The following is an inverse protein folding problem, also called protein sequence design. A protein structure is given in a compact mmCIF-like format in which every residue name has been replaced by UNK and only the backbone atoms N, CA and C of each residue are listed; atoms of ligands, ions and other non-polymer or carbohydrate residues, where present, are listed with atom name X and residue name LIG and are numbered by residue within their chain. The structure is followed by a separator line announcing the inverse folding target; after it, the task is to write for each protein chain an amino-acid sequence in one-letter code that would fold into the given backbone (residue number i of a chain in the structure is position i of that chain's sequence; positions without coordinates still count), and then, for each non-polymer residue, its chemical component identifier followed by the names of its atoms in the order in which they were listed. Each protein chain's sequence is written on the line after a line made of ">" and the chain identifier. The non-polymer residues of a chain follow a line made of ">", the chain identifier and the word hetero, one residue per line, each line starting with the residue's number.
data_IF_331707167558
#
_entry.id   IF_331707167558
#
_cell.length_a   1.000
_cell.length_b   1.000
_cell.length_c   1.000
_cell.angle_alpha   90.00
_cell.angle_beta   90.00
_cell.angle_gamma   90.00
#
_symmetry.space_group_name_H-M   'P 1'
#
loop_
_entity.id
_entity.type
_entity.pdbx_description
1 polymer ?
#
# COMPACT_ATOMS: atom_id res chain seq x y z
N UNK A 1 2.63 -7.51 -15.17
CA UNK A 1 3.16 -6.45 -15.78
C UNK A 1 4.77 -6.60 -15.01
N UNK A 2 5.68 -5.51 -15.40
CA UNK A 2 7.48 -6.28 -15.22
C UNK A 2 7.76 -6.01 -14.15
N UNK A 3 6.88 -6.39 -12.59
CA UNK A 3 7.63 -6.60 -12.04
C UNK A 3 7.80 -5.13 -11.23
N UNK A 4 7.68 -5.02 -9.79
CA UNK A 4 8.38 -3.86 -8.57
C UNK A 4 9.41 -3.94 -9.58
N UNK A 5 10.32 -2.43 -10.13
CA UNK A 5 11.49 -2.21 -10.71
C UNK A 5 11.96 -1.79 -9.31
N UNK A 6 13.58 -2.54 -9.45
CA UNK A 6 14.74 -2.59 -8.75
C UNK A 6 14.97 -0.73 -8.64
N UNK A 7 15.31 -0.82 -7.29
CA UNK A 7 15.43 0.53 -7.38
C UNK A 7 14.30 1.64 -7.20
N UNK A 8 13.40 1.19 -6.96
CA UNK A 8 12.24 2.49 -6.81
C UNK A 8 12.44 2.98 -5.59
N UNK A 9 12.41 4.41 -6.21
CA UNK A 9 12.74 5.65 -5.04
C UNK A 9 11.15 5.76 -4.24
N UNK A 10 11.20 5.17 -3.16
CA UNK A 10 10.13 5.74 -2.28
C UNK A 10 10.01 6.64 -1.19
N UNK A 11 11.42 7.80 -1.14
CA UNK A 11 11.48 8.28 -0.22
C UNK A 11 11.00 9.76 0.25
N UNK A 12 9.94 9.86 -0.69
CA UNK A 12 8.81 10.91 -0.44
C UNK A 12 7.75 10.38 0.34
N UNK A 13 7.46 9.45 0.46
CA UNK A 13 6.54 8.53 1.34
C UNK A 13 6.87 8.68 2.95
N UNK A 14 8.48 9.08 2.93
CA UNK A 14 8.88 9.12 4.67
C UNK A 14 8.60 9.95 5.26
N UNK A 15 8.16 10.19 6.64
CA UNK A 15 7.55 10.81 7.23
C UNK A 15 6.17 11.45 6.69
N UNK A 16 5.08 11.03 5.79
CA UNK A 16 4.57 11.21 5.09
C UNK A 16 2.70 10.62 5.67
N UNK A 17 2.39 11.58 6.03
CA UNK A 17 1.09 10.92 6.52
C UNK A 17 -0.10 9.97 6.04
N UNK A 18 -0.25 9.12 5.93
CA UNK A 18 -1.71 8.57 5.87
C UNK A 18 -2.94 9.68 6.25
N UNK A 19 -3.77 10.19 5.12
CA UNK A 19 -4.30 11.57 5.72
C UNK A 19 -6.25 11.30 5.03
N UNK A 20 -6.01 10.00 4.18
CA UNK A 20 -7.24 9.31 3.50
C UNK A 20 -7.12 7.90 3.07
N UNK A 21 -8.06 7.52 2.82
CA UNK A 21 -8.46 5.93 1.87
C UNK A 21 -9.83 5.98 1.72
N UNK A 22 -9.67 6.22 0.38
CA UNK A 22 -10.81 5.80 -0.85
C UNK A 22 -11.05 4.20 -0.76
N UNK A 23 -12.08 3.91 -1.11
CA UNK A 23 -12.69 2.29 -1.41
C UNK A 23 -13.45 2.61 -2.87
N UNK A 24 -13.17 1.82 -4.21
CA UNK A 24 -13.49 2.26 -4.47
C UNK A 24 -13.98 0.50 -5.30
N UNK A 25 -14.92 0.69 -6.63
CA UNK A 25 -14.92 -0.81 -6.51
C UNK A 25 -13.81 -1.43 -6.94
N UNK A 26 -13.19 -1.30 -7.09
CA UNK A 26 -11.95 -2.02 -8.07
C UNK A 26 -10.56 -1.80 -7.62
N UNK A 27 -10.54 -0.61 -6.51
CA UNK A 27 -9.33 -0.26 -5.85
C UNK A 27 -9.45 0.40 -4.39
N UNK A 28 -8.32 0.46 -4.08
CA UNK A 28 -8.22 0.90 -2.70
C UNK A 28 -7.37 1.75 -2.60
N UNK A 29 -7.37 3.82 -2.71
CA UNK A 29 -6.51 4.47 -2.46
C UNK A 29 -6.03 4.77 -1.19
N UNK A 30 -4.64 5.09 -0.93
CA UNK A 30 -4.08 5.37 0.01
C UNK A 30 -3.05 6.62 -0.20
N UNK A 31 -4.22 7.73 0.32
CA UNK A 31 -3.54 9.42 -0.03
C UNK A 31 -2.69 9.87 1.32
N UNK A 32 -1.53 10.40 0.98
CA UNK A 32 -0.76 10.70 2.01
C UNK A 32 -0.41 12.09 1.91
N UNK A 33 -0.30 12.82 3.11
CA UNK A 33 0.35 14.42 3.14
C UNK A 33 1.85 14.42 4.06
N UNK A 34 2.83 15.29 2.95
CA UNK A 34 1.94 16.50 2.12
C UNK A 34 2.40 15.77 0.81
N UNK A 35 2.82 14.80 0.63
CA UNK A 35 2.72 14.30 -0.78
C UNK A 35 2.59 13.20 -0.69
N UNK A 36 2.07 12.18 -1.87
CA UNK A 36 2.16 10.78 -2.26
C UNK A 36 0.67 10.28 -2.20
N UNK A 37 0.49 9.70 -3.20
CA UNK A 37 -0.76 7.80 -3.73
C UNK A 37 -0.28 7.12 -4.16
N UNK A 38 -0.83 6.15 -3.47
CA UNK A 38 -0.64 4.74 -3.91
C UNK A 38 -2.29 4.09 -4.44
N UNK A 39 -2.28 3.86 -5.24
CA UNK A 39 -3.79 3.46 -5.86
C UNK A 39 -3.44 1.42 -5.96
N UNK A 40 -4.57 0.99 -5.30
CA UNK A 40 -3.96 -0.71 -5.36
C UNK A 40 -5.00 -1.05 -6.22
N UNK A 41 -5.14 -1.76 -7.31
CA UNK A 41 -5.89 -2.91 -7.73
C UNK A 41 -5.72 -4.24 -7.61
N UNK A 42 -4.89 -4.95 -7.32
CA UNK A 42 -4.24 -6.18 -7.02
C UNK A 42 -4.20 -6.31 -5.41
N UNK A 43 -3.56 -7.65 -5.17
CA UNK A 43 -3.42 -7.54 -3.43
C UNK A 43 -2.71 -6.38 -2.43
N UNK A 44 -3.59 -7.12 -1.42
CA UNK A 44 -2.52 -5.56 -0.58
C UNK A 44 -3.12 -6.43 1.04
N UNK A 45 -2.15 -6.46 1.90
CA UNK A 45 -2.20 -6.16 3.63
C UNK A 45 -1.76 -5.49 4.47
N UNK A 46 -2.65 -5.71 5.51
CA UNK A 46 -1.66 -4.71 6.75
C UNK A 46 -1.59 -5.61 7.59
N UNK A 47 -0.37 -5.57 8.16
CA UNK A 47 0.41 -6.68 9.70
C UNK A 47 0.02 -5.55 10.72
N UNK A 48 -0.33 -6.07 11.73
CA UNK A 48 0.34 -5.33 13.24
C UNK A 48 1.65 -5.32 13.61
N UNK A 49 2.01 -4.48 14.79
CA UNK A 49 3.13 -4.36 14.98
C UNK A 49 4.23 -5.87 15.52
N UNK A 50 3.41 -6.60 15.84
CA UNK A 50 3.71 -8.39 16.14
C UNK A 50 4.16 -8.96 15.32
N UNK A 51 3.75 -8.49 13.99
CA UNK A 51 3.84 -9.66 12.73
C UNK A 51 2.22 -10.30 12.42
N UNK A 52 1.61 -10.03 12.91
CA UNK A 52 -0.06 -10.33 12.60
C UNK A 52 -0.40 -9.92 12.02
N UNK A 53 -1.17 -10.78 11.39
CA UNK A 53 -2.65 -10.37 10.01
C UNK A 53 -3.72 -9.52 10.34
N UNK A 54 -3.62 -8.41 10.00
CA UNK A 54 -4.71 -7.51 10.51
C UNK A 54 -6.02 -7.63 9.58
N UNK A 55 -5.51 -7.14 8.43
CA UNK A 55 -6.46 -6.95 7.14
C UNK A 55 -5.70 -7.18 5.93
N UNK A 56 -6.79 -7.66 4.65
CA UNK A 56 -5.85 -7.86 3.51
C UNK A 56 -7.00 -7.93 2.31
N UNK A 57 -6.12 -7.73 1.01
CA UNK A 57 -7.48 -7.88 -0.07
C UNK A 57 -8.46 -9.21 0.31
N UNK A 58 -9.90 -9.05 -0.21
CA UNK A 58 -10.32 -10.71 -0.49
C UNK A 58 -11.11 -10.13 -0.85
N UNK A 59 -11.92 -11.20 -2.20
CA UNK A 59 -13.11 -10.81 -3.12
C UNK A 59 -14.72 -10.35 -1.89
N UNK A 60 -15.33 -9.27 -3.23
CA UNK A 60 -16.51 -9.31 -2.46
C UNK A 60 -17.37 -10.42 -2.75
N UNK A 61 -18.77 -10.47 -1.77
CA UNK A 61 -18.87 -9.33 -0.15
C UNK A 61 -17.37 -10.08 0.58
N UNK A 62 -17.15 -9.01 1.31
CA UNK A 62 -16.34 -9.20 2.29
C UNK A 62 -17.22 -10.09 3.48
N UNK A 63 -16.09 -10.57 4.66
CA UNK A 63 -16.54 -11.22 5.69
C UNK A 63 -16.19 -10.50 6.73
N UNK A 64 -14.93 -10.06 6.72
CA UNK A 64 -14.72 -8.66 7.93
C UNK A 64 -14.59 -7.49 7.42
N UNK A 65 -15.17 -6.67 8.74
CA UNK A 65 -14.76 -4.84 8.40
C UNK A 65 -13.22 -4.72 8.43
N UNK A 66 -13.01 -3.32 7.45
CA UNK A 66 -11.84 -2.77 6.90
C UNK A 66 -11.05 -2.34 8.04
N UNK A 67 -9.42 -2.54 8.36
CA UNK A 67 -9.01 -2.17 8.98
C UNK A 67 -8.39 -1.02 8.76
N UNK A 68 -8.23 -0.89 7.17
CA UNK A 68 -7.32 0.15 6.89
C UNK A 68 -7.52 1.56 7.70
N UNK A 69 -8.28 2.09 8.57
CA UNK A 69 -8.69 3.02 8.95
C UNK A 69 -7.48 3.14 10.23
N UNK A 70 -6.87 1.88 10.55
CA UNK A 70 -5.89 2.11 11.73
C UNK A 70 -4.55 2.80 11.14
N UNK A 71 -4.37 2.82 9.91
CA UNK A 71 -3.21 3.62 9.21
C UNK A 71 -3.72 5.11 9.49
N UNK A 72 -4.72 5.70 9.41
CA UNK A 72 -4.90 7.12 8.96
C UNK A 72 -4.74 8.03 10.06
N UNK A 73 -3.95 9.32 9.94
CA UNK A 73 -3.51 10.16 10.97
C UNK A 73 -1.82 9.51 11.07
N UNK A 74 -1.43 8.65 10.53
CA UNK A 74 -0.19 7.77 10.64
C UNK A 74 0.98 8.19 9.86
N UNK A 75 2.14 8.30 10.22
CA UNK A 75 3.20 8.57 9.42
C UNK A 75 4.20 7.18 8.91
N UNK A 76 4.56 7.08 7.52
CA UNK A 76 5.75 6.08 7.25
C UNK A 76 6.75 6.71 8.03
N UNK A 77 7.33 5.63 8.44
CA UNK A 77 8.23 5.56 9.51
C UNK A 77 9.47 4.84 8.36
N UNK A 78 9.25 3.89 7.59
CA UNK A 78 10.06 3.37 6.76
C UNK A 78 9.18 2.74 5.24
N UNK A 79 10.46 2.73 4.61
CA UNK A 79 9.80 1.84 3.28
C UNK A 79 10.39 0.84 2.42
N UNK A 80 10.08 0.07 2.13
CA UNK A 80 10.68 -1.00 1.42
C UNK A 80 10.18 -1.35 0.20
N UNK A 81 11.16 -1.77 -0.86
CA UNK A 81 10.99 -2.19 -1.98
C UNK A 81 11.31 -3.78 -1.88
N UNK A 82 10.71 -4.78 -2.46
CA UNK A 82 10.84 -5.92 -2.52
C UNK A 82 10.71 -6.53 -4.37
N UNK A 83 11.50 -5.92 -4.90
CA UNK A 83 11.65 -6.49 -6.61
C UNK A 83 11.54 -7.95 -6.62
N UNK A 84 10.91 -8.42 -7.58
CA UNK A 84 9.66 -7.69 -8.11
C UNK A 84 8.40 -7.70 -7.89
N UNK A 85 8.23 -8.43 -6.73
CA UNK A 85 6.75 -8.74 -6.16
C UNK A 85 5.92 -7.52 -5.40
N UNK A 86 6.87 -6.63 -4.68
CA UNK A 86 5.97 -5.79 -3.75
C UNK A 86 6.80 -4.69 -2.85
N UNK A 87 5.61 -3.73 -2.75
CA UNK A 87 5.95 -2.81 -2.04
C UNK A 87 5.99 -2.51 -0.40
N UNK A 88 6.41 -2.38 0.49
CA UNK A 88 6.07 -2.43 2.32
C UNK A 88 6.17 -0.64 2.79
N UNK A 89 5.41 -0.08 3.76
CA UNK A 89 5.15 0.81 4.44
C UNK A 89 4.69 0.91 5.68
N UNK A 90 6.03 0.97 6.60
CA UNK A 90 5.89 0.47 7.74
C UNK A 90 5.15 2.09 8.50
N UNK A 91 4.52 1.90 9.64
CA UNK A 91 4.18 3.57 9.83
C UNK A 91 4.76 3.38 11.44
N UNK A 92 4.77 4.45 11.79
CA UNK A 92 5.09 4.76 13.61
C UNK A 92 4.76 4.22 14.15
N UNK A 93 3.80 4.07 14.26
CA UNK A 93 2.75 2.59 15.09
C UNK A 93 3.38 1.37 15.02
N UNK A 94 3.89 0.85 14.08
CA UNK A 94 4.90 -0.49 13.72
C UNK A 94 3.74 -0.88 12.59
N UNK A 95 2.27 -1.07 12.65
CA UNK A 95 1.50 -1.79 11.43
C UNK A 95 2.71 -1.34 10.06
N UNK A 96 2.18 -2.21 9.15
CA UNK A 96 3.02 -2.36 8.03
C UNK A 96 1.87 -2.81 6.78
N UNK A 97 1.62 -2.05 5.79
CA UNK A 97 1.07 -1.67 4.59
C UNK A 97 2.07 -2.63 3.53
N UNK A 98 1.41 -3.92 2.90
CA UNK A 98 2.16 -4.21 1.91
C UNK A 98 1.24 -4.85 0.80
N UNK A 99 1.69 -3.89 -0.20
CA UNK A 99 1.05 -3.83 -1.72
C UNK A 99 1.97 -4.43 -2.82
N UNK A 100 1.19 -5.74 -3.44
CA UNK A 100 1.83 -6.60 -4.28
C UNK A 100 1.38 -6.72 -5.99
N UNK A 101 2.60 -6.82 -6.71
CA UNK A 101 2.13 -7.39 -7.86
C UNK A 101 2.33 -8.26 -8.46
N UNK A 102 0.96 -9.26 -8.29
CA UNK A 102 0.30 -10.59 -8.43
C UNK A 102 -0.58 -10.47 -9.65
N UNK A 103 -0.37 -9.67 -10.72
CA UNK A 103 -1.15 -9.56 -12.16
C UNK A 103 0.14 -9.72 -13.02
N UNK A 104 0.25 -10.72 -13.68
CA UNK A 104 0.54 -10.90 -14.98
C UNK A 104 0.73 -10.10 -16.23
N UNK A 105 -1.04 -9.95 -16.11
CA UNK A 105 -1.53 -9.58 -17.69
C UNK A 105 -2.13 -7.74 -17.43
N UNK A 106 -1.86 -7.58 -15.95
CA UNK A 106 -2.78 -6.38 -15.85
C UNK A 106 -1.58 -5.53 -14.61
N UNK A 107 -1.73 -3.92 -14.42
CA UNK A 107 -1.73 -2.99 -13.38
C UNK A 107 -2.38 -3.48 -11.80
N UNK A 108 -1.30 -3.92 -11.18
CA UNK A 108 -1.51 -4.25 -9.92
C UNK A 108 -1.32 -3.09 -8.93
N UNK A 109 -0.59 -1.95 -8.83
CA UNK A 109 -0.87 -0.48 -8.58
C UNK A 109 -0.32 0.07 -9.08
N UNK A 110 -0.25 1.76 -8.99
CA UNK A 110 0.25 2.56 -8.74
C UNK A 110 0.41 3.94 -8.05
N UNK A 111 2.11 4.43 -8.22
CA UNK A 111 2.35 5.35 -7.22
C UNK A 111 2.67 6.77 -7.90
N UNK A 112 2.46 7.13 -6.96
CA UNK A 112 2.83 8.95 -7.35
C UNK A 112 3.09 9.69 -5.53
N UNK A 113 3.97 10.76 -6.26
CA UNK A 113 4.14 10.86 -7.54
C UNK A 113 5.49 10.05 -8.38
N UNK A 114 5.72 10.13 -9.37
CA UNK A 114 6.72 8.95 -10.14
C UNK A 114 6.12 8.12 -11.35
N UNK A 115 4.95 8.59 -11.72
CA UNK A 115 4.11 7.51 -12.88
C UNK A 115 4.25 6.09 -12.89
N UNK A 116 4.53 5.55 -11.58
CA UNK A 116 5.29 4.39 -11.53
C UNK A 116 4.09 3.51 -11.74
N UNK A 117 3.75 2.58 -12.88
CA UNK A 117 3.02 1.65 -12.77
C UNK A 117 3.44 0.42 -12.66
N UNK A 118 2.96 -0.47 -11.76
CA UNK A 118 2.82 -1.79 -11.69
C UNK A 118 2.32 -2.72 -11.72
#
# INVERSE_FOLDING_TARGET
>A
MYGVPDGLDLRFLHGSELIQVCLGLHQIQFNFHTEGAISVEGEWEILGADGSLLDRSEPAPRTQAFQLHRLLGRRVSQTQVNPPTSVALQFESGEVLRVFDTSKEYESFTIQPGDVVV
#
